data_IF_882893316811
#
_entry.id   IF_882893316811
#
_cell.length_a   1.000
_cell.length_b   1.000
_cell.length_c   1.000
_cell.angle_alpha   90.00
_cell.angle_beta   90.00
_cell.angle_gamma   90.00
#
_symmetry.space_group_name_H-M   'P 1'
#
loop_
_entity.id
_entity.type
_entity.pdbx_description
1 polymer ?
#
# COMPACT_ATOMS: atom_id res chain seq x y z
N UNK A 1 33.17 -14.93 45.63
CA UNK A 1 32.37 -13.39 44.47
C UNK A 1 31.65 -13.84 44.36
N UNK A 2 30.25 -13.28 44.40
CA UNK A 2 29.00 -13.15 43.87
C UNK A 2 29.13 -12.29 43.17
N UNK A 3 29.29 -12.48 41.84
CA UNK A 3 28.96 -11.70 40.36
C UNK A 3 27.58 -11.79 39.95
N UNK A 4 26.80 -10.54 40.83
CA UNK A 4 26.01 -9.93 40.36
C UNK A 4 25.22 -9.61 39.12
N UNK A 5 24.69 -10.80 38.41
CA UNK A 5 24.62 -10.76 36.97
C UNK A 5 23.60 -9.13 36.48
N UNK A 6 24.36 -8.61 35.95
CA UNK A 6 23.88 -6.84 35.40
C UNK A 6 22.42 -7.34 35.34
N UNK A 7 21.69 -5.85 36.39
CA UNK A 7 20.23 -6.19 35.54
C UNK A 7 19.33 -6.69 34.65
N UNK A 8 19.98 -5.64 33.14
CA UNK A 8 20.03 -6.14 31.82
C UNK A 8 20.42 -7.63 31.91
N UNK A 9 21.04 -8.43 32.11
CA UNK A 9 21.81 -10.22 31.92
C UNK A 9 20.79 -10.81 32.39
N UNK A 10 20.43 -10.03 33.69
CA UNK A 10 19.27 -11.41 34.61
C UNK A 10 18.23 -11.21 33.66
N UNK A 11 17.37 -9.77 33.74
CA UNK A 11 16.07 -10.00 33.44
C UNK A 11 16.10 -10.42 31.12
N UNK A 12 17.11 -10.38 30.39
CA UNK A 12 17.39 -11.04 29.64
C UNK A 12 17.14 -12.64 29.45
N UNK A 13 18.22 -12.84 30.75
CA UNK A 13 17.77 -14.86 31.02
C UNK A 13 17.04 -15.15 31.51
N UNK A 14 16.08 -14.53 32.39
CA UNK A 14 15.38 -14.90 32.78
C UNK A 14 14.10 -14.76 31.55
N UNK A 15 13.77 -13.89 30.99
CA UNK A 15 12.86 -13.72 29.74
C UNK A 15 13.31 -15.04 28.68
N UNK A 16 14.34 -14.58 28.46
CA UNK A 16 15.02 -15.61 26.63
C UNK A 16 14.87 -17.20 27.48
N UNK A 17 15.19 -17.72 28.83
CA UNK A 17 15.95 -18.87 29.24
C UNK A 17 15.04 -19.93 29.14
N UNK A 18 13.76 -19.62 29.20
CA UNK A 18 12.59 -20.45 28.94
C UNK A 18 12.18 -21.03 27.55
N UNK A 19 12.21 -22.52 26.90
CA UNK A 19 12.05 -22.81 25.92
C UNK A 19 10.60 -22.52 25.07
N UNK A 20 9.79 -22.47 26.32
CA UNK A 20 8.26 -21.97 25.71
C UNK A 20 7.97 -20.51 25.46
N UNK A 21 8.93 -19.52 25.82
CA UNK A 21 8.45 -18.14 25.42
C UNK A 21 8.48 -18.06 24.48
N UNK A 22 9.68 -18.71 23.27
CA UNK A 22 10.33 -18.57 22.23
C UNK A 22 8.55 -18.77 20.85
N UNK A 23 7.78 -19.94 21.00
CA UNK A 23 6.71 -20.34 20.90
C UNK A 23 5.84 -19.37 20.91
N UNK A 24 5.48 -19.10 22.01
CA UNK A 24 4.40 -17.67 22.61
C UNK A 24 4.93 -16.67 21.63
N UNK A 25 6.19 -16.24 21.41
CA UNK A 25 6.51 -14.87 20.32
C UNK A 25 6.63 -15.11 19.26
N UNK A 26 6.66 -16.23 18.92
CA UNK A 26 6.31 -16.81 17.25
C UNK A 26 4.92 -16.34 16.97
N UNK A 27 3.87 -17.24 17.82
CA UNK A 27 2.83 -17.37 17.43
C UNK A 27 2.53 -15.88 17.45
N UNK A 28 2.92 -15.13 18.69
CA UNK A 28 2.43 -13.67 19.14
C UNK A 28 2.72 -12.85 17.69
N UNK A 29 3.97 -12.95 17.26
CA UNK A 29 4.08 -12.01 15.65
C UNK A 29 3.42 -12.56 14.68
N UNK A 30 3.16 -13.67 14.29
CA UNK A 30 1.91 -14.14 13.58
C UNK A 30 1.16 -13.69 13.68
N UNK A 31 0.29 -13.87 14.94
CA UNK A 31 -1.31 -12.85 15.09
C UNK A 31 -1.14 -11.75 15.08
N UNK A 32 -0.39 -10.96 15.29
CA UNK A 32 0.16 -9.21 15.16
C UNK A 32 0.06 -9.36 13.62
N UNK A 33 0.83 -10.01 12.98
CA UNK A 33 1.10 -9.98 11.33
C UNK A 33 -0.80 -9.87 11.01
N UNK A 34 -1.51 -11.06 11.07
CA UNK A 34 -2.51 -11.08 10.73
C UNK A 34 -3.69 -9.62 11.28
N UNK A 35 -3.20 -9.44 11.99
CA UNK A 35 -4.31 -8.09 12.68
C UNK A 35 -3.77 -7.08 12.35
N UNK A 36 -2.53 -7.13 11.80
CA UNK A 36 -2.31 -5.74 10.53
C UNK A 36 -3.12 -5.64 9.22
N UNK A 37 -2.97 -6.81 8.79
CA UNK A 37 -3.83 -7.11 8.19
C UNK A 37 -4.97 -7.19 7.49
N UNK A 38 -6.00 -7.44 8.75
CA UNK A 38 -7.18 -7.34 9.27
C UNK A 38 -7.41 -5.87 9.00
N UNK A 39 -6.76 -4.89 9.94
CA UNK A 39 -6.82 -3.50 10.59
C UNK A 39 -6.25 -2.57 9.04
N UNK A 40 -5.41 -2.91 8.10
CA UNK A 40 -5.35 -2.23 7.05
C UNK A 40 -6.21 -2.35 6.21
N UNK A 41 -6.75 -3.86 6.31
CA UNK A 41 -7.76 -4.20 5.29
C UNK A 41 -9.18 -3.65 5.78
N UNK A 42 -9.77 -2.89 7.05
CA UNK A 42 -11.23 -2.25 6.87
C UNK A 42 -10.96 -1.05 7.48
N UNK A 43 -9.46 -0.62 7.58
CA UNK A 43 -9.23 1.21 7.66
C UNK A 43 -8.81 1.93 6.71
N UNK A 44 -7.86 1.15 5.72
CA UNK A 44 -7.32 1.83 4.39
C UNK A 44 -8.40 1.06 3.24
N UNK A 45 -7.95 -0.29 2.72
CA UNK A 45 -8.31 -1.09 1.59
C UNK A 45 -9.80 -0.69 1.20
N UNK A 46 -10.48 -1.37 2.02
CA UNK A 46 -11.95 -1.64 1.79
C UNK A 46 -13.26 -0.17 1.52
N UNK A 47 -12.52 1.08 2.05
CA UNK A 47 -12.93 1.99 1.90
C UNK A 47 -12.89 2.82 0.80
N UNK A 48 -11.41 2.58 0.60
CA UNK A 48 -11.16 2.93 -0.65
C UNK A 48 -12.04 2.46 -1.60
N UNK A 49 -12.03 0.86 -2.05
CA UNK A 49 -12.17 0.16 -2.72
C UNK A 49 -13.68 0.24 -3.12
N UNK A 50 -14.56 0.72 -1.94
CA UNK A 50 -15.73 1.08 -1.67
C UNK A 50 -16.21 2.28 -2.59
N UNK A 51 -15.33 3.44 -2.63
CA UNK A 51 -15.28 5.30 -2.96
C UNK A 51 -14.96 4.48 -4.38
N UNK A 52 -14.06 4.05 -4.93
CA UNK A 52 -13.93 3.80 -6.54
C UNK A 52 -15.23 3.28 -6.84
N UNK A 53 -15.56 1.99 -6.41
CA UNK A 53 -17.06 1.43 -6.88
C UNK A 53 -17.88 1.99 -6.55
N UNK A 54 -18.35 3.16 -5.91
CA UNK A 54 -19.58 3.99 -5.57
C UNK A 54 -19.30 5.12 -7.12
N UNK A 55 -18.56 5.50 -7.10
CA UNK A 55 -18.14 6.29 -8.57
C UNK A 55 -18.37 5.93 -9.47
N UNK A 56 -17.55 4.53 -9.81
CA UNK A 56 -17.76 3.49 -10.68
C UNK A 56 -18.78 3.49 -11.56
N UNK A 57 -19.99 3.01 -10.05
CA UNK A 57 -21.40 2.69 -10.14
C UNK A 57 -22.01 4.13 -11.20
N UNK A 58 -21.99 5.26 -10.21
CA UNK A 58 -22.34 6.32 -11.11
C UNK A 58 -22.45 7.01 -12.43
N UNK A 59 -21.10 6.75 -12.76
CA UNK A 59 -20.76 6.58 -14.22
C UNK A 59 -21.23 5.49 -14.96
N UNK A 60 -21.13 4.45 -14.70
CA UNK A 60 -21.81 3.19 -15.15
C UNK A 60 -23.00 3.46 -15.27
N UNK A 61 -24.34 4.20 -14.42
CA UNK A 61 -25.49 4.73 -14.67
C UNK A 61 -25.33 5.29 -16.21
N UNK A 62 -24.80 6.38 -16.47
CA UNK A 62 -24.74 6.98 -17.84
C UNK A 62 -24.81 6.21 -18.99
N UNK A 63 -24.38 5.17 -18.79
CA UNK A 63 -24.00 4.09 -20.23
C UNK A 63 -25.16 4.14 -21.07
N UNK A 64 -25.30 5.04 -22.19
CA UNK A 64 -26.64 4.71 -23.01
C UNK A 64 -25.91 5.16 -24.52
N UNK A 65 -26.65 5.55 -25.74
CA UNK A 65 -26.29 6.06 -26.96
C UNK A 65 -25.80 7.28 -26.48
N UNK A 66 -25.88 8.13 -25.35
CA UNK A 66 -25.19 9.39 -25.56
C UNK A 66 -24.83 9.95 -24.14
N UNK A 67 -23.48 8.80 -23.90
CA UNK A 67 -23.04 8.94 -22.58
C UNK A 67 -22.40 10.14 -22.44
N UNK A 68 -21.48 10.87 -23.18
CA UNK A 68 -20.78 12.44 -23.08
C UNK A 68 -21.83 13.29 -22.65
N UNK A 69 -23.45 13.28 -23.09
CA UNK A 69 -24.21 14.40 -23.35
C UNK A 69 -24.88 14.25 -21.45
N UNK A 70 -25.09 12.86 -21.22
CA UNK A 70 -25.82 12.71 -19.83
C UNK A 70 -24.46 13.32 -19.50
N UNK A 71 -23.46 12.67 -18.76
CA UNK A 71 -22.38 13.20 -18.78
C UNK A 71 -22.36 14.82 -18.48
N UNK A 72 -22.41 15.46 -19.27
CA UNK A 72 -22.36 17.02 -19.06
C UNK A 72 -23.66 17.62 -18.72
N UNK A 73 -24.64 16.97 -18.98
CA UNK A 73 -26.15 17.76 -18.09
C UNK A 73 -25.72 16.92 -16.74
N UNK A 74 -25.14 16.05 -16.05
CA UNK A 74 -25.27 15.69 -14.51
C UNK A 74 -24.01 15.75 -14.04
N UNK A 75 -23.37 16.83 -14.84
CA UNK A 75 -21.93 17.02 -14.32
C UNK A 75 -21.23 17.61 -12.93
N UNK A 76 -22.67 18.45 -12.97
CA UNK A 76 -22.67 19.30 -11.32
C UNK A 76 -22.95 18.44 -9.68
N UNK A 77 -23.40 17.18 -10.62
CA UNK A 77 -23.74 16.36 -9.03
C UNK A 77 -22.55 15.34 -8.48
N UNK A 78 -22.37 14.88 -9.99
CA UNK A 78 -20.77 14.14 -10.48
C UNK A 78 -19.77 14.62 -9.42
N UNK A 79 -19.44 15.92 -9.64
CA UNK A 79 -18.61 16.88 -9.60
C UNK A 79 -18.38 16.91 -7.90
N UNK A 80 -19.85 17.26 -6.83
CA UNK A 80 -19.98 17.33 -5.80
C UNK A 80 -19.76 15.72 -4.94
N UNK A 81 -20.17 14.60 -5.91
CA UNK A 81 -19.58 13.64 -5.11
C UNK A 81 -17.85 13.47 -4.94
N UNK A 82 -17.67 13.71 -6.32
CA UNK A 82 -16.11 13.03 -6.73
C UNK A 82 -15.41 13.90 -6.06
N UNK A 83 -15.46 15.56 -5.96
CA UNK A 83 -15.10 16.50 -5.25
C UNK A 83 -15.04 16.37 -3.41
N UNK A 84 -15.13 15.13 -2.92
CA UNK A 84 -15.44 14.96 -1.65
C UNK A 84 -16.38 15.92 -0.65
N UNK A 85 -17.33 16.65 -1.36
CA UNK A 85 -18.04 18.00 -1.01
C UNK A 85 -19.40 17.33 -0.33
N UNK A 86 -19.69 16.13 -1.09
CA UNK A 86 -21.39 15.17 -0.19
C UNK A 86 -20.68 15.26 1.06
N UNK A 87 -22.16 15.14 1.69
CA UNK A 87 -22.79 15.59 3.19
C UNK A 87 -21.99 13.57 3.67
N UNK A 88 -21.96 12.95 2.91
CA UNK A 88 -21.03 11.06 3.15
C UNK A 88 -20.31 11.75 3.85
N UNK A 89 -19.50 12.00 4.09
CA UNK A 89 -18.33 12.16 4.59
C UNK A 89 -16.92 11.29 4.54
N UNK A 90 -17.48 10.75 3.44
CA UNK A 90 -16.77 9.30 2.75
C UNK A 90 -15.81 9.43 1.58
N UNK A 91 -14.97 10.64 1.87
CA UNK A 91 -13.75 10.83 0.61
C UNK A 91 -12.38 10.52 0.68
N UNK A 92 -12.35 9.04 -0.20
CA UNK A 92 -10.80 8.89 -0.34
C UNK A 92 -9.72 10.54 -0.92
N UNK A 93 -8.43 10.74 0.19
CA UNK A 93 -7.99 12.13 0.10
C UNK A 93 -7.49 11.90 -1.54
N UNK A 94 -6.81 11.14 -2.09
CA UNK A 94 -5.88 10.63 -2.90
C UNK A 94 -7.23 10.84 -4.58
N UNK A 95 -8.40 10.42 -4.24
CA UNK A 95 -9.62 10.31 -5.41
C UNK A 95 -10.00 11.82 -5.05
N UNK A 96 -10.27 12.62 -4.13
CA UNK A 96 -10.41 14.22 -4.67
C UNK A 96 -9.72 15.16 -5.72
N UNK A 97 -8.41 14.66 -4.54
CA UNK A 97 -6.88 15.38 -5.32
C UNK A 97 -6.99 15.28 -6.75
N UNK A 98 -7.44 13.90 -7.12
CA UNK A 98 -7.01 13.25 -8.42
C UNK A 98 -8.05 14.07 -9.42
N UNK A 99 -9.30 14.03 -8.85
CA UNK A 99 -10.34 14.56 -9.19
C UNK A 99 -10.46 16.36 -9.48
N UNK A 100 -9.70 16.58 -8.62
CA UNK A 100 -9.45 18.23 -8.62
C UNK A 100 -8.46 18.62 -9.42
N UNK A 101 -7.32 17.58 -9.88
CA UNK A 101 -6.33 17.98 -10.82
C UNK A 101 -7.24 17.55 -12.74
N UNK A 102 -7.84 16.46 -12.43
CA UNK A 102 -8.15 16.12 -13.94
C UNK A 102 -9.30 17.13 -14.15
N UNK A 103 -10.45 17.75 -13.20
CA UNK A 103 -10.97 18.30 -13.54
C UNK A 103 -10.74 20.04 -13.85
N UNK A 104 -9.33 20.45 -13.57
CA UNK A 104 -8.89 21.37 -13.98
C UNK A 104 -8.28 21.13 -15.52
N UNK A 105 -8.31 20.40 -15.98
CA UNK A 105 -7.91 20.17 -17.03
C UNK A 105 -9.36 19.38 -18.50
N UNK A 106 -10.20 19.43 -17.78
CA UNK A 106 -11.67 19.81 -18.44
C UNK A 106 -12.02 20.67 -19.00
N UNK A 107 -12.06 21.20 -20.54
CA UNK A 107 -12.56 22.43 -21.21
C UNK A 107 -14.01 22.12 -21.80
N UNK A 108 -14.75 23.11 -21.43
CA UNK A 108 -15.79 22.97 -22.37
C UNK A 108 -16.16 23.09 -23.73
N UNK A 109 -16.58 22.23 -24.39
CA UNK A 109 -16.86 22.56 -25.57
C UNK A 109 -18.04 22.94 -26.42
N UNK A 110 -18.36 23.74 -25.91
CA UNK A 110 -19.92 24.86 -26.43
C UNK A 110 -20.93 24.01 -26.22
N UNK A 111 -20.91 23.67 -25.13
CA UNK A 111 -22.61 22.37 -24.89
C UNK A 111 -22.18 20.96 -25.66
N UNK A 112 -21.48 20.90 -26.13
CA UNK A 112 -21.00 19.41 -27.21
C UNK A 112 -20.46 18.74 -26.07
N UNK A 113 -20.13 18.78 -24.96
CA UNK A 113 -19.55 18.40 -23.88
C UNK A 113 -18.36 18.36 -23.61
N UNK A 114 -17.22 17.75 -22.83
CA UNK A 114 -16.29 18.02 -22.23
C UNK A 114 -14.84 17.79 -22.89
N UNK A 115 -14.02 18.47 -22.70
CA UNK A 115 -13.03 17.88 -23.44
C UNK A 115 -11.53 17.68 -22.91
N UNK A 116 -10.72 16.78 -22.77
CA UNK A 116 -9.50 16.73 -22.08
C UNK A 116 -8.12 16.39 -23.24
N UNK A 117 -7.27 17.04 -22.35
CA UNK A 117 -5.53 16.43 -23.19
C UNK A 117 -5.19 15.62 -22.88
N UNK A 118 -5.43 15.25 -21.29
CA UNK A 118 -4.92 13.87 -20.80
C UNK A 118 -6.21 13.04 -20.37
N UNK A 119 -5.30 11.68 -20.21
CA UNK A 119 -6.26 10.69 -19.73
C UNK A 119 -6.46 10.75 -18.33
N UNK A 120 -7.46 10.21 -18.12
CA UNK A 120 -7.65 10.08 -16.51
C UNK A 120 -6.79 9.50 -15.72
N UNK A 121 -6.07 8.16 -16.39
CA UNK A 121 -5.15 7.58 -15.43
C UNK A 121 -4.51 8.08 -14.86
N UNK A 122 -3.89 9.52 -16.00
CA UNK A 122 -2.35 10.44 -15.40
C UNK A 122 -2.41 11.06 -14.58
N UNK A 123 -3.93 11.75 -14.22
CA UNK A 123 -4.64 12.60 -13.73
C UNK A 123 -4.30 12.40 -12.09
N UNK A 124 -4.70 11.12 -11.84
CA UNK A 124 -4.71 10.35 -10.59
C UNK A 124 -3.42 9.44 -9.91
N UNK A 125 -2.54 9.82 -10.39
CA UNK A 125 -1.23 8.89 -10.10
C UNK A 125 -0.99 8.65 -8.71
N UNK A 126 -1.39 9.28 -7.47
CA UNK A 126 -1.74 8.91 -6.24
C UNK A 126 -2.21 7.97 -5.41
N UNK A 127 -2.43 6.95 -5.80
CA UNK A 127 -3.22 5.80 -4.93
C UNK A 127 -3.03 4.92 -4.83
N UNK A 128 -1.57 4.86 -4.67
CA UNK A 128 -0.49 3.50 -4.13
C UNK A 128 -0.06 3.71 -2.83
N UNK A 129 -0.38 4.41 -1.93
CA UNK A 129 -0.37 4.75 -0.59
C UNK A 129 -0.42 3.60 0.96
N UNK A 130 -1.84 2.78 0.16
CA UNK A 130 -2.17 1.83 1.15
C UNK A 130 -1.28 0.54 1.28
N UNK A 131 -0.56 0.75 -0.07
CA UNK A 131 0.69 -0.70 0.24
C UNK A 131 1.80 -0.78 0.56
N UNK A 132 2.25 0.95 1.10
CA UNK A 132 3.43 1.19 1.68
C UNK A 132 3.53 0.96 2.72
N UNK A 133 2.78 0.51 3.72
CA UNK A 133 2.22 0.41 5.36
C UNK A 133 2.43 -0.81 5.45
N UNK A 134 2.11 -1.56 4.76
CA UNK A 134 2.10 -3.17 5.12
C UNK A 134 3.47 -3.84 4.93
N UNK A 135 4.20 -3.07 3.30
CA UNK A 135 5.99 -3.26 3.13
C UNK A 135 6.77 -2.83 4.17
N UNK A 136 5.98 -1.83 4.87
CA UNK A 136 6.91 -1.19 6.02
C UNK A 136 7.12 -2.41 7.04
N UNK A 137 5.73 -2.40 7.86
CA UNK A 137 5.32 -3.43 9.13
C UNK A 137 6.66 -5.08 8.60
N UNK A 138 6.29 -5.41 7.11
CA UNK A 138 6.82 -6.53 7.04
C UNK A 138 8.56 -5.93 7.14
N UNK A 139 9.00 -5.46 6.56
CA UNK A 139 10.84 -5.27 7.00
C UNK A 139 10.68 -5.14 8.45
N UNK A 140 9.87 -4.81 9.33
CA UNK A 140 10.12 -4.70 11.01
C UNK A 140 9.56 -5.97 11.49
N UNK A 141 9.30 -6.69 11.13
CA UNK A 141 8.88 -7.81 11.89
C UNK A 141 10.13 -8.85 11.20
N UNK A 142 10.64 -8.90 10.39
CA UNK A 142 11.99 -9.42 10.37
C UNK A 142 13.20 -9.15 11.42
N UNK A 143 13.37 -7.89 11.22
CA UNK A 143 13.99 -6.87 11.65
C UNK A 143 13.69 -7.78 13.65
N UNK A 144 12.55 -7.38 13.82
CA UNK A 144 12.30 -8.11 15.38
C UNK A 144 12.58 -9.30 15.37
N UNK A 145 12.31 -10.36 14.61
CA UNK A 145 12.57 -11.49 14.52
C UNK A 145 14.04 -12.25 14.54
N UNK A 146 15.08 -11.05 14.49
CA UNK A 146 16.15 -11.37 14.10
C UNK A 146 16.47 -10.74 15.41
N UNK A 147 16.36 -9.65 16.13
CA UNK A 147 17.23 -9.14 17.06
C UNK A 147 16.99 -9.95 18.39
N UNK A 148 15.21 -11.13 18.32
CA UNK A 148 15.03 -11.58 19.69
C UNK A 148 15.74 -12.95 19.43
N UNK A 149 16.41 -13.39 18.14
CA UNK A 149 17.52 -14.58 17.96
C UNK A 149 18.52 -14.24 18.18
N UNK A 150 19.62 -12.94 18.25
CA UNK A 150 19.86 -12.58 18.19
C UNK A 150 20.32 -12.53 20.38
N UNK A 151 19.67 -11.90 20.99
CA UNK A 151 19.57 -11.97 22.29
C UNK A 151 19.18 -13.19 23.03
N UNK A 152 18.68 -14.25 22.43
CA UNK A 152 18.40 -15.62 22.62
C UNK A 152 19.69 -16.38 22.73
N UNK A 153 20.57 -15.91 21.81
CA UNK A 153 21.74 -16.63 21.99
C UNK A 153 22.54 -16.04 22.62
N UNK A 154 22.95 -14.88 23.12
CA UNK A 154 23.27 -14.12 24.01
C UNK A 154 22.97 -14.59 25.32
N UNK A 155 22.11 -14.84 25.01
CA UNK A 155 21.28 -15.31 26.89
C UNK A 155 21.71 -16.76 26.75
N UNK A 156 21.82 -17.95 26.15
CA UNK A 156 22.20 -18.75 26.07
C UNK A 156 23.57 -18.97 26.90
N UNK A 157 24.51 -18.41 26.09
CA UNK A 157 26.22 -18.21 26.07
C UNK A 157 26.19 -17.79 27.17
N UNK A 158 25.35 -16.73 28.15
CA UNK A 158 25.84 -16.14 29.49
C UNK A 158 25.43 -17.56 30.38
N UNK A 159 25.01 -18.13 30.29
CA UNK A 159 24.38 -19.26 31.26
C UNK A 159 25.22 -20.63 31.05
N UNK A 160 25.74 -20.87 29.87
CA UNK A 160 26.51 -22.01 29.88
C UNK A 160 28.26 -21.35 30.69
N UNK A 161 28.61 -20.06 29.93
CA UNK A 161 29.50 -19.78 30.94
C UNK A 161 29.26 -19.70 32.28
N UNK A 162 28.69 -19.47 32.79
CA UNK A 162 28.35 -19.55 34.13
C UNK A 162 28.11 -21.00 34.62
N UNK A 163 27.31 -21.70 33.76
CA UNK A 163 27.38 -23.45 33.92
C UNK A 163 28.53 -24.11 34.26
N UNK A 164 29.67 -23.01 33.28
CA UNK A 164 31.37 -23.91 33.09
C UNK A 164 32.29 -23.06 34.16
N UNK A 165 31.94 -22.24 34.50
CA UNK A 165 32.65 -21.60 35.22
C UNK A 165 32.32 -22.11 37.25
N UNK A 166 31.12 -22.46 37.56
CA UNK A 166 30.75 -23.26 38.50
C UNK A 166 31.98 -24.44 39.57
N UNK A 167 32.87 -24.90 38.68
CA UNK A 167 33.82 -25.82 39.03
C UNK A 167 33.69 -26.98 39.33
N UNK A 168 32.47 -27.76 39.69
CA UNK A 168 32.31 -29.33 40.07
C UNK A 168 31.82 -30.40 39.14
N UNK A 169 31.47 -29.95 37.95
CA UNK A 169 31.13 -31.30 37.20
C UNK A 169 31.92 -31.17 35.65
N UNK A 170 33.00 -32.03 35.54
CA UNK A 170 33.62 -32.68 34.77
C UNK A 170 32.59 -32.51 33.50
N UNK A 171 33.00 -33.46 32.45
CA UNK A 171 33.07 -33.49 31.51
C UNK A 171 31.40 -33.22 30.39
N UNK A 172 31.29 -33.93 31.43
CA UNK A 172 29.37 -34.40 31.69
C UNK A 172 28.34 -33.23 32.11
N UNK A 173 28.65 -32.28 33.07
CA UNK A 173 28.69 -30.85 32.90
C UNK A 173 28.73 -30.26 31.73
N UNK A 174 29.64 -29.97 31.07
CA UNK A 174 29.89 -29.59 30.10
C UNK A 174 28.88 -29.81 29.13
N UNK A 175 29.17 -31.15 28.54
CA UNK A 175 27.96 -31.63 27.64
C UNK A 175 26.28 -31.35 28.00
N UNK A 176 25.76 -31.50 29.20
CA UNK A 176 24.99 -30.92 29.52
C UNK A 176 24.43 -29.28 29.41
N UNK A 177 25.12 -28.44 29.51
CA UNK A 177 25.34 -27.23 29.01
C UNK A 177 25.45 -27.18 27.79
N UNK A 178 26.36 -27.54 26.92
CA UNK A 178 25.98 -27.60 25.55
C UNK A 178 24.59 -27.83 25.32
N UNK A 179 24.15 -29.15 25.76
CA UNK A 179 22.76 -29.65 24.94
C UNK A 179 21.89 -28.58 25.06
N UNK A 180 21.80 -28.03 26.53
CA UNK A 180 21.33 -27.00 26.95
C UNK A 180 20.89 -25.60 25.99
N UNK A 181 22.13 -25.18 25.46
CA UNK A 181 22.40 -24.48 24.83
C UNK A 181 21.74 -24.48 23.48
N UNK A 182 22.24 -25.58 22.68
CA UNK A 182 21.88 -26.09 21.42
C UNK A 182 19.69 -26.53 21.01
N UNK A 183 19.16 -26.71 22.08
CA UNK A 183 18.30 -26.67 22.32
C UNK A 183 17.72 -25.23 22.47
N UNK A 184 17.69 -24.48 23.33
CA UNK A 184 17.66 -23.24 23.56
C UNK A 184 17.73 -22.09 22.20
N UNK A 185 18.93 -22.31 21.71
CA UNK A 185 19.09 -21.78 20.50
C UNK A 185 18.51 -21.99 19.09
N UNK A 186 17.62 -23.35 19.17
CA UNK A 186 17.34 -23.80 18.11
C UNK A 186 15.84 -23.68 18.32
N UNK A 187 15.05 -23.53 19.50
CA UNK A 187 13.62 -22.83 20.02
C UNK A 187 14.08 -20.88 19.58
N UNK A 188 14.70 -20.80 19.35
CA UNK A 188 14.40 -19.27 19.34
C UNK A 188 14.84 -19.22 17.81
N UNK A 189 15.46 -19.75 17.39
CA UNK A 189 15.15 -19.86 15.41
C UNK A 189 14.04 -19.77 14.92
N UNK A 190 13.29 -20.54 15.74
CA UNK A 190 11.29 -20.29 15.64
C UNK A 190 10.92 -18.88 15.43
N UNK A 191 11.64 -18.26 16.44
CA UNK A 191 10.54 -17.05 16.62
C UNK A 191 11.05 -16.11 15.00
N UNK A 192 12.09 -16.17 14.54
CA UNK A 192 13.24 -15.62 13.50
C UNK A 192 11.99 -16.13 12.14
N UNK A 193 11.69 -17.54 11.93
CA UNK A 193 11.07 -18.06 11.56
C UNK A 193 9.97 -17.45 11.05
N UNK A 194 8.98 -17.44 12.19
CA UNK A 194 7.91 -16.66 12.52
C UNK A 194 7.91 -15.27 11.90
N UNK A 195 8.86 -13.93 12.28
CA UNK A 195 9.19 -12.95 12.13
C UNK A 195 9.09 -12.79 9.62
N UNK A 196 9.66 -13.96 9.40
CA UNK A 196 9.95 -14.06 8.07
C UNK A 196 9.00 -14.21 7.23
N UNK A 197 7.83 -15.03 7.98
CA UNK A 197 7.00 -15.64 7.26
C UNK A 197 6.00 -14.72 7.81
N UNK A 198 6.06 -14.34 8.67
CA UNK A 198 4.35 -13.23 8.75
C UNK A 198 5.36 -11.76 7.89
N UNK A 199 6.14 -11.40 7.35
CA UNK A 199 6.88 -10.34 6.25
C UNK A 199 6.78 -11.06 4.84
N UNK A 200 6.85 -12.46 4.97
CA UNK A 200 6.33 -12.96 3.62
C UNK A 200 4.75 -12.86 2.99
N UNK A 201 4.06 -12.95 4.42
CA UNK A 201 2.79 -12.80 4.10
C UNK A 201 1.52 -11.69 3.65
N UNK A 202 2.49 -10.70 4.68
CA UNK A 202 2.09 -9.07 4.67
C UNK A 202 2.47 -8.48 3.31
N UNK A 203 3.58 -8.81 2.56
CA UNK A 203 3.89 -8.41 1.26
C UNK A 203 3.05 -9.00 0.10
N UNK A 204 2.86 -10.26 0.59
CA UNK A 204 2.15 -10.68 -0.83
C UNK A 204 0.45 -10.73 -0.63
N UNK A 205 -0.11 -10.03 0.74
CA UNK A 205 -1.27 -9.84 0.69
C UNK A 205 -1.32 -7.93 0.51
N UNK A 206 -0.28 -7.63 0.46
CA UNK A 206 0.06 -6.19 0.12
C UNK A 206 -0.27 -5.96 -1.86
N UNK A 207 1.23 -6.90 -2.35
CA UNK A 207 1.01 -7.34 -3.82
C UNK A 207 -0.35 -7.59 -4.22
N UNK A 208 -1.03 -8.48 -3.65
CA UNK A 208 -2.58 -8.84 -4.04
C UNK A 208 -3.77 -7.45 -4.07
N UNK A 209 -3.47 -7.23 -2.98
CA UNK A 209 -4.28 -5.86 -3.07
C UNK A 209 -3.71 -4.79 -3.90
N UNK A 210 -2.65 -4.01 -4.12
CA UNK A 210 -2.19 -3.29 -4.91
C UNK A 210 -2.82 -3.75 -6.58
N UNK A 211 -2.46 -4.68 -7.07
CA UNK A 211 -3.24 -5.55 -8.05
C UNK A 211 -4.70 -5.14 -8.26
N UNK A 212 -5.59 -5.55 -7.27
CA UNK A 212 -6.67 -5.01 -6.66
C UNK A 212 -7.23 -4.05 -7.22
N UNK A 213 -6.52 -3.21 -6.75
CA UNK A 213 -6.65 -1.42 -6.80
C UNK A 213 -6.65 -1.16 -8.28
N UNK A 214 -5.46 -1.38 -8.74
CA UNK A 214 -5.13 -1.42 -10.49
C UNK A 214 -6.14 -1.68 -10.77
N UNK A 215 -6.77 -3.09 -11.16
CA UNK A 215 -8.05 -3.60 -11.97
C UNK A 215 -8.92 -2.98 -12.26
N UNK A 216 -9.55 -2.54 -10.74
CA UNK A 216 -10.84 -1.88 -10.30
C UNK A 216 -10.46 -0.22 -10.96
N UNK A 217 -9.17 0.74 -10.50
CA UNK A 217 -8.48 2.01 -10.83
C UNK A 217 -9.00 1.86 -12.76
N UNK A 218 -8.05 1.00 -13.28
CA UNK A 218 -7.99 1.11 -14.98
C UNK A 218 -9.33 0.59 -15.47
N UNK A 219 -10.47 0.15 -15.08
CA UNK A 219 -11.75 0.29 -15.21
C UNK A 219 -12.35 1.66 -14.68
N UNK A 220 -12.27 2.01 -14.35
CA UNK A 220 -12.62 3.40 -13.52
C UNK A 220 -12.12 4.22 -14.67
N UNK A 221 -10.97 4.77 -15.16
CA UNK A 221 -10.16 5.55 -15.78
C UNK A 221 -10.53 5.10 -16.92
N UNK A 222 -11.30 4.10 -17.81
CA UNK A 222 -11.70 3.78 -18.94
C UNK A 222 -13.22 4.40 -18.99
N UNK A 223 -13.91 4.28 -18.66
CA UNK A 223 -15.40 4.85 -18.24
C UNK A 223 -15.39 5.98 -18.22
N UNK A 224 -14.61 6.91 -17.40
CA UNK A 224 -14.12 8.30 -17.16
C UNK A 224 -13.59 8.75 -18.32
N UNK A 225 -12.99 8.30 -19.26
CA UNK A 225 -12.18 8.69 -20.47
C UNK A 225 -13.34 8.51 -21.34
N UNK A 226 -14.31 7.69 -21.53
CA UNK A 226 -15.28 7.55 -22.39
C UNK A 226 -16.58 8.35 -22.24
N UNK A 227 -16.51 8.83 -21.25
CA UNK A 227 -17.55 10.36 -20.58
C UNK A 227 -16.96 11.39 -21.32
N UNK A 228 -15.96 12.12 -21.88
CA UNK A 228 -15.30 12.80 -22.26
C UNK A 228 -14.35 13.02 -23.57
N UNK A 229 -14.44 13.84 -24.37
CA UNK A 229 -13.16 13.84 -25.52
C UNK A 229 -11.96 13.89 -25.52
N UNK A 230 -11.20 13.28 -25.89
CA UNK A 230 -10.16 12.92 -25.64
C UNK A 230 -9.50 13.54 -26.88
N UNK A 231 -8.50 14.78 -26.43
CA UNK A 231 -7.83 15.45 -27.86
C UNK A 231 -6.40 15.58 -27.14
N UNK A 232 -5.65 14.88 -27.72
CA UNK A 232 -3.98 14.63 -27.29
C UNK A 232 -3.46 16.28 -27.86
N UNK A 233 -2.50 16.80 -27.50
CA UNK A 233 -1.60 17.98 -27.42
C UNK A 233 -1.47 18.44 -28.82
N UNK A 234 -0.88 17.16 -29.46
CA UNK A 234 -0.07 17.30 -30.68
C UNK A 234 -1.45 17.29 -31.85
N UNK A 235 -3.44 16.70 -31.69
CA UNK A 235 -4.02 17.06 -32.25
C UNK A 235 -4.03 18.28 -32.10
N UNK A 236 -4.18 19.14 -30.94
CA UNK A 236 -5.12 20.16 -30.70
C UNK A 236 -3.93 20.95 -32.13
N UNK A 237 -2.60 21.07 -31.54
CA UNK A 237 -2.10 21.26 -31.92
C UNK A 237 -1.66 21.44 -33.82
N UNK A 238 -2.19 20.14 -33.91
CA UNK A 238 -2.49 19.73 -36.06
C UNK A 238 -3.56 20.62 -36.54
N UNK A 239 -4.88 20.95 -35.29
CA UNK A 239 -6.05 21.27 -35.67
C UNK A 239 -5.68 22.99 -35.69
N UNK A 240 -5.15 23.51 -34.30
CA UNK A 240 -4.70 24.68 -35.11
C UNK A 240 -4.14 25.19 -36.27
N UNK A 241 -3.04 24.34 -36.77
CA UNK A 241 -2.41 24.97 -37.65
C UNK A 241 -3.14 24.59 -38.76
N UNK A 242 -3.92 24.05 -39.17
CA UNK A 242 -5.04 23.70 -39.61
C UNK A 242 -5.77 24.63 -40.18
N UNK A 243 -6.88 25.35 -39.28
CA UNK A 243 -7.32 26.51 -38.63
C UNK A 243 -6.65 27.64 -39.50
N UNK A 244 -5.33 27.86 -38.67
CA UNK A 244 -4.22 29.22 -39.21
C UNK A 244 -4.21 29.23 -40.67
N UNK A 245 -3.70 27.49 -41.23
CA UNK A 245 -3.81 27.81 -43.01
C UNK A 245 -5.16 28.19 -43.79
N UNK A 246 -6.40 27.69 -43.03
CA UNK A 246 -7.49 28.13 -43.88
C UNK A 246 -7.68 29.38 -43.84
N UNK A 247 -7.31 30.25 -42.58
CA UNK A 247 -7.20 31.39 -42.23
C UNK A 247 -6.92 32.16 -43.31
N UNK A 248 -4.98 31.71 -43.59
CA UNK A 248 -4.72 32.16 -44.70
C UNK A 248 -4.51 32.14 -45.80
N UNK A 249 -5.44 31.13 -45.98
CA UNK A 249 -6.21 30.81 -47.41
C UNK A 249 -7.10 31.71 -48.04
N UNK A 250 -8.22 32.20 -46.76
CA UNK A 250 -9.49 33.21 -47.12
C UNK A 250 -9.04 34.68 -46.70
N UNK A 251 -7.41 34.81 -46.50
CA UNK A 251 -6.94 36.29 -46.62
C UNK A 251 -6.17 36.18 -47.45
N UNK A 252 -5.54 35.14 -48.60
CA UNK A 252 -4.52 35.77 -49.60
C UNK A 252 -5.47 36.16 -50.52
N UNK A 253 -5.66 37.88 -50.96
CA UNK A 253 -6.30 38.26 -51.98
C UNK A 253 -6.08 38.59 -53.57
N UNK A 254 -4.80 37.19 -53.21
CA UNK A 254 -4.36 36.48 -55.10
C UNK A 254 -5.91 35.32 -55.98
N UNK A 255 -6.82 34.84 -54.78
CA UNK A 255 -7.49 34.17 -55.23
C UNK A 255 -9.16 34.32 -55.04
N UNK A 256 -8.95 36.06 -55.13
CA UNK A 256 -10.36 35.69 -54.51
C UNK A 256 -11.06 36.76 -56.16
N UNK A 257 -10.18 36.57 -57.39
CA UNK A 257 -10.71 37.10 -58.62
C UNK A 257 -10.23 35.64 -59.83
#
# INVERSE_FOLDING_TARGET
MTTKLDPVTGLVVALFGSPGVALVMAGGILLFGIGLIVYSGFREYRPLMNDIRDRWNLLGALQGSNMRKAFHEQFSKLDVRFSGTAEDGKASAALVLGWANYRSLLVDNEGHGFLTSIRAAEAFDRLDEPARSLEWWANILVAVGLVVTFLGIVAALSEATAAMSGGEGGGAAMQSALMGLLAIAATKFWTSIAGVLASIILRVVARFRRKAIESVEASFFITLDSCVQFMPPEKVSLEQLKSLKRLEIALDPTKAA
#
